data_IF_011134921538
#
_entry.id   IF_011134921538
#
_cell.length_a   1.000
_cell.length_b   1.000
_cell.length_c   1.000
_cell.angle_alpha   90.00
_cell.angle_beta   90.00
_cell.angle_gamma   90.00
#
_symmetry.space_group_name_H-M   'P 1'
#
loop_
_entity.id
_entity.type
_entity.pdbx_description
1 polymer ?
#
# COMPACT_ATOMS: atom_id res chain seq x y z
N UNK A 1 35.70 2.64 0.42
CA UNK A 1 34.21 2.57 1.04
C UNK A 1 32.91 2.76 0.50
N UNK A 2 32.81 3.73 0.07
CA UNK A 2 31.47 4.13 -0.65
C UNK A 2 30.55 3.20 -1.81
N UNK A 3 31.75 3.04 -2.73
CA UNK A 3 31.11 2.07 -3.48
C UNK A 3 30.63 0.63 -3.02
N UNK A 4 31.74 -0.03 -1.80
CA UNK A 4 30.57 -1.26 -0.90
C UNK A 4 29.63 -0.99 -0.57
N UNK A 5 28.81 0.45 -0.28
CA UNK A 5 27.62 0.61 0.30
C UNK A 5 26.93 0.65 -0.41
N UNK A 6 27.23 1.76 -1.76
CA UNK A 6 26.32 1.41 -2.74
C UNK A 6 25.98 0.10 -3.44
N UNK A 7 27.14 -0.63 -3.46
CA UNK A 7 26.25 -1.92 -3.94
C UNK A 7 25.58 -3.13 -2.70
N UNK A 8 25.98 -2.80 -1.68
CA UNK A 8 24.95 -3.41 -0.36
C UNK A 8 23.48 -2.71 -0.78
N UNK A 9 23.29 -1.22 -1.10
CA UNK A 9 22.06 -0.72 -0.68
C UNK A 9 21.26 -1.40 -2.20
N UNK A 10 22.40 -1.48 -3.21
CA UNK A 10 21.69 -1.94 -4.71
C UNK A 10 20.84 -3.54 -4.18
N UNK A 11 21.92 -4.01 -3.66
CA UNK A 11 21.50 -5.59 -3.47
C UNK A 11 20.84 -5.92 -2.46
N UNK A 12 20.34 -4.75 -1.71
CA UNK A 12 18.95 -4.91 -0.96
C UNK A 12 17.89 -4.88 -1.26
N UNK A 13 17.90 -3.22 -1.76
CA UNK A 13 16.69 -2.64 -2.44
C UNK A 13 16.05 -3.13 -3.77
N UNK A 14 17.00 -3.05 -4.59
CA UNK A 14 17.02 -3.94 -6.45
C UNK A 14 16.72 -5.11 -6.13
N UNK A 15 17.78 -5.34 -6.09
CA UNK A 15 18.04 -7.51 -5.97
C UNK A 15 17.37 -8.15 -5.41
N UNK A 16 16.65 -7.37 -3.64
CA UNK A 16 16.13 -7.92 -3.13
C UNK A 16 17.21 -8.92 -2.38
N UNK A 17 17.83 -9.22 -2.03
CA UNK A 17 19.22 -10.06 -1.46
C UNK A 17 19.50 -9.71 -0.25
N UNK A 18 18.86 -10.62 0.58
CA UNK A 18 19.66 -10.31 1.92
C UNK A 18 20.90 -10.64 2.46
N UNK A 19 20.94 -9.62 3.63
CA UNK A 19 22.02 -9.08 4.08
C UNK A 19 23.24 -10.65 4.34
N UNK A 20 22.76 -12.04 4.68
CA UNK A 20 23.40 -13.18 4.70
C UNK A 20 23.87 -13.51 3.60
N UNK A 21 23.19 -13.73 2.28
CA UNK A 21 23.41 -13.61 0.95
C UNK A 21 24.50 -12.77 0.64
N UNK A 22 24.48 -11.70 0.45
CA UNK A 22 25.49 -10.44 0.14
C UNK A 22 26.69 -11.09 1.05
N UNK A 23 26.48 -11.03 1.89
CA UNK A 23 28.32 -11.26 3.04
C UNK A 23 28.45 -13.07 2.65
N UNK A 24 28.39 -13.67 2.60
CA UNK A 24 29.03 -14.93 1.67
C UNK A 24 28.87 -14.87 0.55
N UNK A 25 28.36 -14.64 -0.32
CA UNK A 25 29.15 -14.30 -2.14
C UNK A 25 30.01 -13.10 -1.90
N UNK A 26 30.20 -12.19 -1.40
CA UNK A 26 31.38 -11.18 -0.98
C UNK A 26 32.83 -11.85 -0.35
N UNK A 27 32.66 -12.69 0.73
CA UNK A 27 33.25 -13.90 1.22
C UNK A 27 33.91 -14.63 0.30
N UNK A 28 33.29 -15.47 -0.70
CA UNK A 28 33.76 -16.22 -2.00
C UNK A 28 34.34 -15.38 -3.00
N UNK A 29 33.95 -13.81 -2.74
CA UNK A 29 34.84 -12.98 -4.13
C UNK A 29 35.79 -12.36 -3.16
N UNK A 30 36.18 -12.76 -2.30
CA UNK A 30 37.86 -12.45 -0.75
C UNK A 30 37.66 -11.53 -0.24
N UNK A 31 36.60 -10.74 -0.13
CA UNK A 31 35.96 -9.36 0.07
C UNK A 31 34.80 -9.95 1.65
N UNK A 32 35.82 -10.06 2.63
CA UNK A 32 34.82 -10.50 3.97
C UNK A 32 34.05 -8.71 4.65
N UNK A 33 32.84 -9.40 4.53
CA UNK A 33 31.95 -7.97 4.39
C UNK A 33 30.85 -8.84 5.26
N UNK A 34 30.91 -8.83 6.63
CA UNK A 34 29.96 -9.50 7.68
C UNK A 34 28.57 -8.74 7.43
N UNK A 35 27.43 -9.32 7.90
CA UNK A 35 26.10 -8.89 7.93
C UNK A 35 25.92 -7.90 8.37
N UNK A 36 26.33 -7.70 9.92
CA UNK A 36 26.39 -6.73 10.81
C UNK A 36 26.25 -5.41 10.05
N UNK A 37 28.00 -5.57 9.57
CA UNK A 37 28.41 -4.77 8.69
C UNK A 37 27.55 -4.43 7.64
N UNK A 38 27.43 -5.07 7.05
CA UNK A 38 26.79 -4.28 5.64
C UNK A 38 24.86 -3.45 6.00
N UNK A 39 24.28 -4.12 7.19
CA UNK A 39 23.34 -3.54 7.99
C UNK A 39 23.81 -2.50 8.47
N UNK A 40 24.75 -1.96 9.19
CA UNK A 40 24.90 -0.69 9.70
C UNK A 40 25.30 0.09 8.68
N UNK A 41 25.74 -0.33 7.02
CA UNK A 41 26.22 0.63 6.32
C UNK A 41 24.97 1.19 5.47
N UNK A 42 23.79 0.27 5.34
CA UNK A 42 22.61 0.48 5.02
C UNK A 42 21.91 1.07 5.22
N UNK A 43 21.88 0.87 6.88
CA UNK A 43 21.13 1.91 8.08
C UNK A 43 21.87 3.22 8.01
N UNK A 44 22.89 3.20 7.80
CA UNK A 44 23.77 4.78 8.11
C UNK A 44 23.35 5.16 6.97
N UNK A 45 23.25 5.21 5.43
CA UNK A 45 23.15 5.41 4.02
C UNK A 45 21.63 5.97 4.11
N UNK A 46 20.86 5.06 4.34
CA UNK A 46 19.16 5.00 4.43
C UNK A 46 19.03 6.49 5.46
N UNK A 47 19.32 6.59 6.53
CA UNK A 47 19.28 7.95 7.49
C UNK A 47 20.07 9.04 7.12
N UNK A 48 20.83 8.82 6.43
CA UNK A 48 22.01 10.21 5.86
C UNK A 48 21.31 10.54 4.95
N UNK A 49 21.33 9.58 3.71
CA UNK A 49 21.33 10.32 2.06
C UNK A 49 20.09 9.81 1.60
N UNK A 50 18.91 9.14 2.01
CA UNK A 50 17.39 9.03 1.69
C UNK A 50 16.30 9.40 2.15
N UNK A 51 16.70 10.18 3.83
CA UNK A 51 15.93 10.33 4.67
C UNK A 51 15.45 11.80 3.96
N UNK A 52 16.36 12.38 3.95
CA UNK A 52 16.27 13.80 2.88
C UNK A 52 15.76 14.09 2.04
N UNK A 53 16.13 12.80 0.91
CA UNK A 53 14.97 12.83 -0.07
C UNK A 53 13.69 12.21 0.14
N UNK A 54 13.13 11.72 1.25
CA UNK A 54 12.28 11.24 1.53
C UNK A 54 11.25 12.32 2.30
N UNK A 55 11.64 13.24 2.62
CA UNK A 55 11.25 14.25 3.59
C UNK A 55 11.08 15.52 2.22
N UNK A 56 12.02 15.75 1.22
CA UNK A 56 11.17 16.72 -0.06
C UNK A 56 10.01 15.97 -1.10
N UNK A 57 10.10 14.37 -0.79
CA UNK A 57 9.04 13.70 -1.40
C UNK A 57 7.62 13.74 -0.86
N UNK A 58 8.16 13.71 0.39
CA UNK A 58 6.93 13.86 1.61
C UNK A 58 6.25 15.04 1.07
N UNK A 59 7.03 16.36 1.31
CA UNK A 59 6.50 17.73 0.51
C UNK A 59 5.78 17.89 -0.93
N UNK A 60 6.59 17.28 -1.81
CA UNK A 60 6.00 17.35 -2.98
C UNK A 60 4.49 16.51 -2.70
N UNK A 61 4.47 15.37 -2.02
CA UNK A 61 3.45 14.75 -2.28
C UNK A 61 1.97 15.64 -1.70
N UNK A 62 2.45 16.10 0.01
CA UNK A 62 1.39 16.98 0.45
C UNK A 62 0.89 18.57 -0.24
N UNK A 63 1.67 18.15 -1.48
CA UNK A 63 1.29 19.53 -2.46
C UNK A 63 0.21 18.74 -3.95
N UNK A 64 -0.14 17.77 -3.92
CA UNK A 64 -0.47 16.77 -4.75
C UNK A 64 -2.00 17.32 -4.56
N UNK A 65 -2.99 17.30 -5.27
CA UNK A 65 -4.51 17.81 -5.34
C UNK A 65 -5.48 16.30 -4.90
N UNK A 66 -5.06 15.27 -5.42
CA UNK A 66 -5.28 13.88 -4.73
C UNK A 66 -4.08 13.34 -4.44
N UNK A 67 -4.54 12.14 -3.10
CA UNK A 67 -3.78 11.43 -2.66
C UNK A 67 -4.65 10.16 -2.39
N UNK A 68 -3.97 8.88 -2.22
CA UNK A 68 -4.83 7.76 -1.43
C UNK A 68 -3.98 7.01 -0.73
N UNK A 69 -4.88 6.94 0.28
CA UNK A 69 -3.75 6.26 1.78
C UNK A 69 -4.77 4.53 1.90
N UNK A 70 -4.07 3.85 2.06
CA UNK A 70 -4.42 2.53 2.50
C UNK A 70 -3.15 2.25 3.74
N UNK A 71 -3.78 0.95 4.56
CA UNK A 71 -2.64 0.77 5.80
C UNK A 71 -2.51 -1.17 6.19
N UNK A 72 -1.49 -1.50 5.82
CA UNK A 72 -1.69 -3.02 5.93
C UNK A 72 -0.74 -3.47 7.53
N UNK A 73 -1.38 -4.14 7.77
CA UNK A 73 -0.82 -5.31 8.85
C UNK A 73 0.63 -5.63 8.59
N UNK A 74 1.78 -5.58 9.75
CA UNK A 74 2.85 -6.21 9.13
C UNK A 74 3.25 -6.78 11.25
N UNK A 75 4.20 -8.01 10.83
CA UNK A 75 4.62 -8.62 11.88
C UNK A 75 6.24 -8.22 11.98
N UNK A 76 5.94 -7.30 12.99
CA UNK A 76 7.72 -7.25 13.20
C UNK A 76 8.30 -8.49 14.64
N UNK A 77 8.91 -9.15 14.74
CA UNK A 77 9.46 -10.27 15.69
C UNK A 77 10.15 -9.70 16.75
N UNK A 78 11.07 -8.78 16.36
CA UNK A 78 11.67 -8.03 17.71
C UNK A 78 11.34 -6.36 17.97
N UNK A 79 10.41 -6.39 17.85
CA UNK A 79 9.91 -4.70 18.61
C UNK A 79 9.82 -4.43 20.09
N UNK A 80 10.91 -3.41 20.07
CA UNK A 80 10.92 -3.21 21.43
C UNK A 80 9.55 -2.46 22.35
N UNK A 81 9.20 -2.91 23.92
CA UNK A 81 8.31 -2.85 24.51
C UNK A 81 7.18 -3.95 23.77
N UNK A 82 7.16 -4.95 22.57
CA UNK A 82 5.97 -5.59 22.31
C UNK A 82 6.17 -6.89 22.11
N UNK A 83 5.27 -7.80 21.73
CA UNK A 83 5.71 -9.32 22.18
C UNK A 83 5.15 -9.36 20.52
N UNK A 84 5.93 -10.52 20.35
CA UNK A 84 6.25 -11.19 18.25
C UNK A 84 5.12 -11.37 17.71
N UNK A 85 3.99 -11.44 18.63
CA UNK A 85 2.05 -11.67 18.27
C UNK A 85 2.26 -10.26 17.68
N UNK A 86 2.26 -9.11 18.08
CA UNK A 86 1.95 -8.31 18.14
C UNK A 86 1.71 -7.41 16.36
N UNK A 87 0.83 -6.63 16.20
CA UNK A 87 0.48 -5.99 14.80
C UNK A 87 1.04 -4.43 14.62
N UNK A 88 2.34 -4.40 14.13
CA UNK A 88 2.19 -3.06 13.31
C UNK A 88 1.43 -3.17 12.14
N UNK A 89 1.88 -1.87 11.96
CA UNK A 89 1.38 -1.37 10.32
C UNK A 89 2.33 -0.70 9.28
N UNK A 90 2.64 -0.75 8.00
CA UNK A 90 2.83 0.03 7.21
C UNK A 90 1.41 1.05 6.68
N UNK A 91 1.51 1.56 6.95
CA UNK A 91 0.56 2.62 6.31
C UNK A 91 1.63 3.42 4.59
N UNK A 92 0.29 3.11 3.68
CA UNK A 92 0.82 3.82 2.51
C UNK A 92 -0.11 4.82 2.01
N UNK A 93 1.22 5.76 1.39
CA UNK A 93 0.49 7.38 0.61
C UNK A 93 0.69 7.37 -0.63
N UNK A 94 -0.07 7.64 -1.62
CA UNK A 94 0.49 7.71 -2.70
C UNK A 94 -0.66 8.62 -3.77
N UNK A 95 0.49 9.53 -4.82
CA UNK A 95 -0.30 10.45 -5.32
C UNK A 95 -1.71 9.82 -6.19
N UNK A 96 -2.32 10.38 -6.82
CA UNK A 96 -3.20 10.58 -7.62
C UNK A 96 -2.42 10.21 -8.97
N UNK A 97 -3.59 10.52 -10.27
CA UNK A 97 -3.17 10.60 -11.40
C UNK A 97 -3.35 12.28 -12.04
N UNK A 98 -1.81 12.67 -11.93
CA UNK A 98 -2.00 14.23 -12.21
C UNK A 98 -1.22 14.70 -12.81
N UNK A 99 -0.45 13.39 -14.35
CA UNK A 99 0.48 13.83 -15.22
C UNK A 99 1.60 13.83 -14.87
N UNK A 100 1.88 14.07 -13.78
CA UNK A 100 3.17 14.05 -12.90
C UNK A 100 3.92 12.84 -12.42
N UNK A 101 5.05 12.14 -12.15
CA UNK A 101 5.26 10.84 -12.06
C UNK A 101 4.99 10.89 -10.30
N UNK A 102 4.77 9.51 -10.34
CA UNK A 102 3.69 8.79 -9.18
C UNK A 102 4.32 8.78 -8.00
N UNK A 103 4.68 9.48 -7.15
CA UNK A 103 5.02 9.49 -5.22
C UNK A 103 4.37 8.13 -4.50
N UNK A 104 4.88 7.45 -4.41
CA UNK A 104 5.09 6.34 -3.35
C UNK A 104 5.58 6.53 -2.05
N UNK A 105 5.26 6.55 -0.77
CA UNK A 105 5.71 6.20 0.15
C UNK A 105 5.42 6.00 1.36
N UNK A 106 6.15 5.19 2.29
CA UNK A 106 5.73 4.06 3.37
C UNK A 106 5.83 4.53 4.94
N UNK A 107 5.03 4.61 5.40
CA UNK A 107 5.12 4.85 6.96
C UNK A 107 4.95 3.41 7.98
N UNK A 108 5.83 3.74 8.27
CA UNK A 108 6.05 2.01 9.12
C UNK A 108 5.38 2.98 10.89
N UNK A 109 4.30 2.27 11.27
CA UNK A 109 4.07 2.29 13.30
C UNK A 109 3.78 1.23 13.71
N UNK A 110 3.84 1.81 14.68
CA UNK A 110 3.61 0.45 15.92
C UNK A 110 2.46 -0.07 16.10
N UNK A 111 1.45 0.77 15.32
CA UNK A 111 -0.22 0.47 16.07
C UNK A 111 -0.84 0.83 14.68
N UNK A 112 -2.06 0.65 15.05
CA UNK A 112 -3.31 1.29 13.70
C UNK A 112 -3.97 2.67 15.17
N UNK A 113 -2.99 3.79 15.00
CA UNK A 113 -3.24 4.61 15.76
C UNK A 113 -4.09 5.83 14.60
N UNK A 114 -5.51 5.94 14.75
CA UNK A 114 -6.01 7.32 13.69
C UNK A 114 -4.82 8.59 13.83
N UNK A 115 -4.41 8.60 14.81
CA UNK A 115 -3.35 10.23 14.97
C UNK A 115 -2.11 10.11 14.05
N UNK A 116 -0.96 8.29 13.74
CA UNK A 116 -0.77 8.48 12.80
C UNK A 116 -0.87 9.09 11.10
N UNK A 117 -1.92 9.00 10.85
CA UNK A 117 -2.24 9.56 9.31
C UNK A 117 -2.39 11.19 9.18
N UNK A 118 -3.32 11.53 10.47
CA UNK A 118 -3.17 13.03 10.74
C UNK A 118 -1.70 13.19 10.81
N UNK A 119 -0.71 13.02 11.29
CA UNK A 119 0.88 13.53 12.01
C UNK A 119 1.08 13.27 10.09
N UNK A 120 1.04 12.40 9.28
CA UNK A 120 1.64 12.50 8.21
C UNK A 120 1.07 12.96 7.25
N UNK A 121 -0.39 13.46 6.69
CA UNK A 121 -1.19 14.51 5.84
C UNK A 121 -1.50 15.68 6.68
N UNK A 122 -0.56 15.80 7.83
CA UNK A 122 -0.62 17.61 8.55
C UNK A 122 -0.27 18.76 7.30
N UNK A 123 -1.47 19.32 7.03
CA UNK A 123 -1.16 20.69 5.87
C UNK A 123 -1.78 20.11 5.07
N UNK A 124 -1.81 18.56 4.09
CA UNK A 124 -3.04 18.73 3.25
C UNK A 124 -4.13 18.96 3.07
N UNK A 125 -4.51 19.27 1.83
CA UNK A 125 -5.67 20.10 1.41
C UNK A 125 -6.45 20.03 -0.02
N UNK A 126 -6.62 18.66 0.16
CA UNK A 126 -7.15 18.02 -1.29
C UNK A 126 -8.30 16.89 -1.44
N UNK A 127 -8.22 16.12 -2.34
CA UNK A 127 -9.07 14.69 -2.24
C UNK A 127 -8.07 13.67 -1.35
N UNK A 128 -8.83 13.00 -0.70
CA UNK A 128 -8.13 11.66 -0.03
C UNK A 128 -9.21 10.78 -0.68
N UNK A 129 -8.44 9.60 -1.05
CA UNK A 129 -8.81 8.04 -1.46
C UNK A 129 -8.12 7.68 -0.20
N UNK A 130 -9.73 6.92 0.59
CA UNK A 130 -9.21 5.66 1.35
C UNK A 130 -10.14 4.99 1.88
N UNK A 131 -10.23 3.77 2.48
CA UNK A 131 -11.19 3.21 2.78
C UNK A 131 -12.24 3.54 4.06
N UNK A 132 -13.04 3.23 4.55
CA UNK A 132 -13.96 4.02 5.15
C UNK A 132 -13.34 3.96 7.00
N UNK A 133 -12.26 3.40 7.11
CA UNK A 133 -11.10 3.30 8.60
C UNK A 133 -11.87 5.37 8.86
N UNK A 134 -12.62 5.13 9.97
CA UNK A 134 -13.20 6.55 10.65
C UNK A 134 -11.82 8.02 11.23
N UNK A 135 -11.05 7.27 11.02
CA UNK A 135 -9.43 8.01 11.28
C UNK A 135 -9.47 9.56 10.40
N UNK A 136 -9.19 8.98 8.72
CA UNK A 136 -9.48 9.67 8.35
C UNK A 136 -10.55 10.99 8.28
N UNK A 137 -11.78 10.83 8.85
CA UNK A 137 -12.82 11.45 9.41
C UNK A 137 -12.19 12.76 10.18
N UNK A 138 -10.88 12.69 10.60
CA UNK A 138 -10.31 13.31 11.70
C UNK A 138 -9.47 14.19 11.26
N UNK A 139 -8.99 14.25 9.85
CA UNK A 139 -8.59 15.04 8.75
C UNK A 139 -8.95 16.12 8.71
N UNK A 140 -8.50 17.51 9.15
CA UNK A 140 -9.18 18.97 8.53
C UNK A 140 -9.20 19.22 7.24
N UNK A 141 -9.35 20.08 6.45
CA UNK A 141 -9.60 20.42 5.02
C UNK A 141 -9.42 19.67 4.33
N UNK A 142 -9.74 18.04 4.06
CA UNK A 142 -9.54 17.18 3.63
C UNK A 142 -11.03 16.92 2.76
N UNK A 143 -10.87 16.81 1.50
CA UNK A 143 -12.43 15.85 0.76
C UNK A 143 -12.29 14.44 1.01
N UNK A 144 -12.61 13.78 1.84
CA UNK A 144 -12.67 12.32 1.74
C UNK A 144 -13.25 11.52 0.50
N UNK A 145 -12.71 10.42 0.03
CA UNK A 145 -13.11 10.10 -1.40
C UNK A 145 -13.34 8.42 -1.27
N UNK A 146 -13.98 7.78 -0.79
CA UNK A 146 -14.49 6.34 -0.51
C UNK A 146 -13.86 5.35 -1.83
N UNK A 147 -12.87 4.61 -1.81
CA UNK A 147 -12.40 3.81 -2.59
C UNK A 147 -12.73 2.92 -3.00
N UNK A 148 -13.17 2.66 -4.49
CA UNK A 148 -14.58 2.08 -4.78
C UNK A 148 -13.75 -0.07 -4.63
N UNK A 149 -12.61 -0.05 -4.42
CA UNK A 149 -12.09 -1.65 -4.31
C UNK A 149 -12.72 -1.81 -2.59
N UNK A 150 -12.77 -1.37 -2.21
CA UNK A 150 -12.83 -1.67 -0.43
C UNK A 150 -14.63 -1.31 -0.12
N UNK A 151 -15.45 -0.39 -1.23
CA UNK A 151 -16.87 -0.14 -1.17
C UNK A 151 -17.36 -1.74 -1.75
N UNK A 152 -16.82 -2.57 -3.10
CA UNK A 152 -17.23 -3.42 -3.50
C UNK A 152 -16.89 -4.50 -2.91
N UNK A 153 -15.59 -4.62 -2.12
CA UNK A 153 -15.09 -5.35 -0.59
C UNK A 153 -16.70 -5.66 0.19
N UNK A 154 -17.02 -4.75 0.58
CA UNK A 154 -18.04 -4.81 1.48
C UNK A 154 -19.38 -5.71 0.88
N UNK A 155 -19.87 -5.00 -0.36
CA UNK A 155 -20.88 -5.56 -1.07
C UNK A 155 -20.76 -6.94 -1.21
N UNK A 156 -19.46 -7.63 -1.28
CA UNK A 156 -19.45 -8.93 -1.79
C UNK A 156 -19.09 -9.80 -0.61
N UNK A 157 -18.92 -9.46 1.04
CA UNK A 157 -18.73 -9.94 2.00
C UNK A 157 -20.10 -9.89 2.47
N UNK A 158 -20.65 -9.40 2.06
CA UNK A 158 -22.23 -9.31 2.87
C UNK A 158 -23.44 -10.40 1.51
N UNK A 159 -22.52 -11.17 0.81
CA UNK A 159 -23.11 -11.91 -0.29
C UNK A 159 -22.92 -13.32 0.70
N UNK A 160 -24.27 -14.16 0.69
CA UNK A 160 -24.27 -15.40 1.29
C UNK A 160 -23.02 -16.41 0.68
N UNK A 161 -21.91 -16.90 1.22
CA UNK A 161 -20.97 -17.97 1.10
C UNK A 161 -21.45 -18.74 0.00
N UNK A 162 -22.65 -19.44 -0.07
CA UNK A 162 -22.94 -20.11 -0.64
C UNK A 162 -22.85 -19.61 -2.33
N UNK A 163 -23.48 -18.71 -2.78
CA UNK A 163 -22.94 -17.72 -4.16
C UNK A 163 -21.94 -16.79 -4.04
N UNK A 164 -21.21 -16.34 -3.44
CA UNK A 164 -19.46 -16.26 -3.14
C UNK A 164 -19.24 -16.87 -5.04
N UNK A 165 -19.13 -18.19 -4.35
CA UNK A 165 -17.99 -19.05 -5.28
C UNK A 165 -18.28 -18.66 -6.82
N UNK A 166 -19.91 -18.50 -6.95
CA UNK A 166 -20.52 -18.06 -8.16
C UNK A 166 -19.75 -16.41 -8.72
N UNK A 167 -19.74 -15.82 -8.14
CA UNK A 167 -19.79 -14.39 -8.26
C UNK A 167 -17.88 -14.00 -8.28
N UNK A 168 -17.04 -15.19 -7.88
CA UNK A 168 -15.67 -15.31 -7.78
C UNK A 168 -15.37 -15.62 -9.11
N UNK A 169 -16.06 -16.81 -10.04
CA UNK A 169 -15.68 -17.36 -11.34
C UNK A 169 -16.11 -16.31 -12.38
N UNK A 170 -16.66 -15.39 -12.12
CA UNK A 170 -17.36 -14.44 -12.67
C UNK A 170 -16.22 -13.42 -13.44
N UNK A 171 -15.43 -12.75 -11.77
CA UNK A 171 -14.26 -12.41 -11.71
C UNK A 171 -13.45 -12.90 -12.32
N UNK A 172 -13.02 -14.46 -12.57
CA UNK A 172 -11.98 -14.98 -13.01
C UNK A 172 -11.57 -14.95 -14.60
N UNK A 173 -13.17 -14.95 -15.66
CA UNK A 173 -13.09 -15.20 -16.48
C UNK A 173 -13.47 -13.92 -16.90
N UNK A 174 -13.35 -12.84 -16.36
CA UNK A 174 -13.31 -11.09 -16.73
C UNK A 174 -12.16 -10.82 -17.92
N UNK A 175 -10.80 -11.25 -17.54
CA UNK A 175 -9.63 -10.87 -18.21
C UNK A 175 -9.98 -11.19 -20.03
N UNK A 176 -11.02 -12.10 -20.14
CA UNK A 176 -11.30 -12.82 -22.18
C UNK A 176 -12.45 -11.96 -22.26
N UNK A 177 -14.10 -11.74 -21.07
CA UNK A 177 -14.65 -11.56 -21.24
C UNK A 177 -14.79 -9.84 -21.47
N UNK A 178 -13.98 -9.11 -21.44
CA UNK A 178 -13.67 -7.41 -21.62
C UNK A 178 -13.81 -6.87 -22.24
N UNK A 179 -14.91 -7.73 -23.49
CA UNK A 179 -15.52 -7.00 -24.90
C UNK A 179 -16.81 -6.57 -24.46
N UNK A 180 -17.59 -7.38 -23.55
CA UNK A 180 -19.26 -7.06 -23.28
C UNK A 180 -19.44 -6.54 -22.07
N UNK A 181 -20.13 -5.79 -21.78
CA UNK A 181 -20.87 -5.70 -20.20
C UNK A 181 -21.36 -6.55 -20.00
N UNK A 182 -21.23 -6.92 -18.42
CA UNK A 182 -21.68 -8.39 -17.79
C UNK A 182 -23.10 -8.07 -18.14
N UNK A 183 -24.10 -9.36 -18.53
CA UNK A 183 -25.46 -9.22 -19.08
C UNK A 183 -26.18 -9.84 -17.33
N UNK A 184 -26.18 -8.83 -17.28
CA UNK A 184 -26.88 -8.59 -16.00
C UNK A 184 -27.23 -7.28 -15.47
N UNK A 185 -28.28 -6.71 -15.98
CA UNK A 185 -28.23 -5.32 -15.67
C UNK A 185 -28.79 -5.03 -13.94
N UNK A 186 -28.68 -4.20 -13.69
CA UNK A 186 -28.98 -3.85 -11.80
C UNK A 186 -30.38 -4.03 -11.78
N UNK A 187 -31.03 -4.73 -12.34
CA UNK A 187 -32.38 -5.03 -12.78
C UNK A 187 -33.03 -6.10 -12.51
N UNK A 188 -32.09 -7.38 -12.48
CA UNK A 188 -32.47 -8.58 -12.90
C UNK A 188 -32.91 -8.52 -11.04
N UNK A 189 -33.94 -9.26 -11.24
CA UNK A 189 -35.27 -8.87 -9.62
C UNK A 189 -34.64 -10.43 -8.82
N UNK A 190 -34.18 -11.52 -9.49
CA UNK A 190 -33.25 -12.33 -8.62
C UNK A 190 -31.94 -12.47 -7.71
N UNK A 191 -31.27 -11.25 -8.53
CA UNK A 191 -30.34 -10.93 -7.27
C UNK A 191 -30.90 -10.18 -6.16
N UNK A 192 -30.00 -10.76 -4.93
CA UNK A 192 -30.08 -9.93 -3.97
C UNK A 192 -29.04 -8.72 -4.09
N UNK A 193 -29.35 -7.28 -3.05
CA UNK A 193 -29.10 -5.93 -3.15
C UNK A 193 -27.77 -6.13 -3.04
N UNK A 194 -27.00 -6.99 -2.21
CA UNK A 194 -25.44 -7.00 -2.12
C UNK A 194 -24.74 -7.55 -3.41
N UNK A 195 -25.62 -8.39 -4.05
CA UNK A 195 -25.17 -8.72 -5.35
C UNK A 195 -25.49 -7.77 -6.78
N UNK A 196 -26.43 -6.99 -6.73
CA UNK A 196 -26.55 -5.68 -7.14
C UNK A 196 -25.54 -4.72 -6.75
N UNK A 197 -25.06 -4.35 -5.76
CA UNK A 197 -23.86 -3.58 -5.72
C UNK A 197 -22.82 -3.93 -5.92
N UNK A 198 -22.08 -5.47 -6.00
CA UNK A 198 -20.99 -5.88 -6.61
C UNK A 198 -21.19 -5.64 -8.11
N UNK A 199 -21.96 -5.81 -8.51
CA UNK A 199 -22.01 -5.85 -10.22
C UNK A 199 -21.90 -4.05 -10.37
N UNK A 200 -22.98 -3.46 -9.73
CA UNK A 200 -22.82 -1.93 -10.10
C UNK A 200 -21.09 -1.39 -10.05
N UNK A 201 -20.51 -2.08 -8.64
CA UNK A 201 -18.91 -1.52 -8.42
C UNK A 201 -18.10 -1.73 -10.37
N UNK A 202 -18.66 -3.50 -10.47
CA UNK A 202 -17.96 -3.50 -11.74
C UNK A 202 -17.85 -2.94 -12.55
N UNK A 203 -19.27 -3.03 -13.42
CA UNK A 203 -19.47 -1.57 -14.27
C UNK A 203 -18.49 -0.40 -14.24
N UNK A 204 -18.86 0.50 -12.93
CA UNK A 204 -17.90 1.40 -12.41
C UNK A 204 -15.95 0.92 -13.04
N UNK A 205 -15.63 0.08 -12.47
CA UNK A 205 -13.98 -0.13 -13.29
C UNK A 205 -14.38 -0.76 -14.29
N UNK A 206 -15.08 -1.00 -14.79
CA UNK A 206 -15.19 -1.23 -16.53
C UNK A 206 -15.18 -0.10 -17.42
N UNK A 207 -15.60 1.22 -16.62
CA UNK A 207 -15.29 2.22 -18.02
C UNK A 207 -14.34 3.13 -17.36
N UNK A 208 -13.04 2.63 -16.39
CA UNK A 208 -11.76 3.10 -16.23
C UNK A 208 -10.98 2.74 -17.53
#
# INVERSE_FOLDING_TARGET
SDVYKRQVMYQKSFLHLPFYRQSKDWMEKGVPVPRETAAHWYNYCSLEYLSPVYEVMHQELLAREILHADEVPCQVLHEEGKTATSKSYMWIYLSGTDGKPPIILYDYRPGRSGDYPIEFLHGFTGMLQCDGYSAYGRIEDVVLVCCLAHCRRKFFEAVPKARQKKLKLLDINSEQELAEPPQGTAEDSSLLPAEKGVAFCNRLFYME
#
